data_IF_689701095128
#
_entry.id   IF_689701095128
#
_cell.length_a   1.000
_cell.length_b   1.000
_cell.length_c   1.000
_cell.angle_alpha   90.00
_cell.angle_beta   90.00
_cell.angle_gamma   90.00
#
_symmetry.space_group_name_H-M   'P 1'
#
loop_
_entity.id
_entity.type
_entity.pdbx_description
1 polymer ?
#
# COMPACT_ATOMS: atom_id res chain seq x y z
N UNK A 1 -1.67 -22.34 -11.58
CA UNK A 1 -2.77 -21.57 -10.97
C UNK A 1 -2.66 -21.52 -9.29
N UNK A 2 -3.10 -19.98 -9.06
CA UNK A 2 -2.59 -19.74 -7.83
C UNK A 2 -3.02 -20.79 -6.28
N UNK A 3 -4.51 -21.15 -6.51
CA UNK A 3 -4.67 -22.51 -5.76
C UNK A 3 -3.69 -23.59 -6.17
N UNK A 4 -3.16 -23.56 -6.70
CA UNK A 4 -2.23 -25.00 -7.08
C UNK A 4 -0.99 -24.56 -6.34
N UNK A 5 -0.17 -23.42 -6.38
CA UNK A 5 0.69 -22.82 -5.38
C UNK A 5 0.44 -22.98 -4.44
N UNK A 6 -0.44 -22.83 -3.71
CA UNK A 6 -0.92 -22.63 -2.06
C UNK A 6 -1.19 -24.03 -1.64
N UNK A 7 -1.60 -24.73 -2.73
CA UNK A 7 -1.75 -26.27 -2.55
C UNK A 7 0.14 -27.15 -2.38
N UNK A 8 0.79 -26.48 -3.25
CA UNK A 8 1.68 -27.20 -3.09
C UNK A 8 2.73 -26.79 -1.29
N UNK A 9 2.33 -25.17 -1.20
CA UNK A 9 3.10 -24.72 -0.26
C UNK A 9 3.07 -25.36 1.36
N UNK A 10 4.68 -25.71 1.74
CA UNK A 10 4.59 -26.78 2.87
C UNK A 10 3.44 -25.88 3.88
N UNK A 11 2.70 -26.39 4.92
CA UNK A 11 2.02 -25.50 6.03
C UNK A 11 2.70 -25.02 7.08
N UNK A 12 2.16 -23.77 6.98
CA UNK A 12 2.76 -23.09 8.34
C UNK A 12 4.01 -22.50 7.79
N UNK A 13 4.29 -22.38 6.61
CA UNK A 13 5.73 -21.84 5.80
C UNK A 13 5.31 -20.05 5.69
N UNK A 14 6.38 -19.52 5.36
CA UNK A 14 5.80 -18.19 4.90
C UNK A 14 5.36 -17.81 3.72
N UNK A 15 5.58 -18.46 2.78
CA UNK A 15 5.02 -18.92 1.65
C UNK A 15 3.65 -19.66 1.25
N UNK A 16 3.23 -20.56 2.54
CA UNK A 16 1.67 -20.26 2.60
C UNK A 16 1.19 -19.55 3.18
N UNK A 17 1.45 -18.84 4.24
CA UNK A 17 0.71 -17.76 4.49
C UNK A 17 1.00 -16.81 3.39
N UNK A 18 1.47 -16.05 2.59
CA UNK A 18 1.62 -15.06 1.67
C UNK A 18 0.47 -15.64 0.48
N UNK A 19 0.91 -16.63 0.40
CA UNK A 19 -0.31 -17.63 -0.96
C UNK A 19 -2.04 -17.78 -0.20
N UNK A 20 -2.01 -17.85 0.88
CA UNK A 20 -3.15 -17.48 2.13
C UNK A 20 -3.95 -16.69 1.64
N UNK A 21 -3.23 -15.00 1.89
CA UNK A 21 -3.41 -13.85 1.87
C UNK A 21 -3.94 -13.46 0.61
N UNK A 22 -2.98 -13.77 -0.42
CA UNK A 22 -3.41 -14.02 -1.97
C UNK A 22 -4.54 -13.88 -2.66
N UNK A 23 -4.59 -15.35 -1.86
CA UNK A 23 -6.33 -16.16 -2.35
C UNK A 23 -6.77 -15.17 -1.67
N UNK A 24 -7.21 -14.83 -0.73
CA UNK A 24 -8.43 -14.14 0.40
C UNK A 24 -8.50 -12.71 -0.24
N UNK A 25 -6.83 -12.01 -1.06
CA UNK A 25 -7.67 -10.67 -1.90
C UNK A 25 -8.02 -10.70 -3.11
N UNK A 26 -7.85 -11.80 -3.82
CA UNK A 26 -8.13 -12.17 -5.15
C UNK A 26 -9.87 -12.46 -4.82
N UNK A 27 -10.09 -13.22 -3.69
CA UNK A 27 -11.63 -13.78 -3.54
C UNK A 27 -12.71 -12.64 -3.00
N UNK A 28 -11.78 -11.69 -2.34
CA UNK A 28 -12.58 -10.35 -2.07
C UNK A 28 -12.91 -8.89 -3.37
N UNK A 29 -11.71 -9.08 -4.07
CA UNK A 29 -11.42 -8.75 -5.69
C UNK A 29 -12.64 -9.04 -6.46
N UNK A 30 -13.00 -10.61 -6.25
CA UNK A 30 -13.96 -11.31 -7.55
C UNK A 30 -14.93 -11.01 -6.68
N UNK A 31 -15.35 -10.94 -5.73
CA UNK A 31 -16.92 -10.91 -5.69
C UNK A 31 -17.65 -9.41 -5.23
N UNK A 32 -16.18 -8.56 -5.11
CA UNK A 32 -16.68 -7.21 -5.48
C UNK A 32 -17.02 -6.84 -6.70
N UNK A 33 -16.21 -7.62 -7.80
CA UNK A 33 -16.37 -7.65 -8.92
C UNK A 33 -17.87 -8.23 -9.50
N UNK A 34 -18.03 -9.02 -9.24
CA UNK A 34 -19.55 -9.92 -9.02
C UNK A 34 -20.56 -9.34 -8.59
N UNK A 35 -20.72 -8.60 -7.73
CA UNK A 35 -21.53 -7.90 -7.29
C UNK A 35 -21.45 -6.87 -7.58
N UNK A 36 -20.93 -6.00 -8.41
CA UNK A 36 -20.71 -4.61 -8.88
C UNK A 36 -21.84 -5.00 -10.02
N UNK A 37 -21.88 -5.93 -10.85
CA UNK A 37 -21.96 -6.51 -12.28
C UNK A 37 -23.47 -7.24 -12.10
N UNK A 38 -24.28 -6.99 -10.65
CA UNK A 38 -25.10 -7.71 -10.59
C UNK A 38 -26.20 -6.71 -11.56
N UNK A 39 -27.24 -6.93 -11.90
CA UNK A 39 -28.61 -6.29 -12.54
C UNK A 39 -29.06 -5.30 -12.08
N UNK A 40 -29.35 -5.86 -10.57
CA UNK A 40 -30.27 -5.15 -9.50
C UNK A 40 -28.95 -3.71 -9.15
N UNK A 41 -27.77 -3.89 -8.81
CA UNK A 41 -27.13 -3.10 -8.54
C UNK A 41 -26.27 -2.22 -9.78
N UNK A 42 -26.44 -2.78 -11.04
CA UNK A 42 -25.41 -1.84 -12.13
C UNK A 42 -27.09 -0.88 -12.53
N UNK A 43 -28.49 -0.83 -12.55
CA UNK A 43 -29.17 0.31 -12.29
C UNK A 43 -29.04 1.04 -11.76
N UNK A 44 -28.29 1.16 -10.03
CA UNK A 44 -27.88 1.81 -8.99
C UNK A 44 -26.61 3.04 -9.60
N UNK A 45 -25.91 1.79 -10.52
CA UNK A 45 -24.32 2.70 -10.98
C UNK A 45 -24.67 4.16 -11.65
N UNK A 46 -25.49 4.04 -12.55
CA UNK A 46 -26.00 4.61 -13.88
C UNK A 46 -26.36 5.98 -13.48
N UNK A 47 -26.93 6.20 -11.43
CA UNK A 47 -26.74 7.30 -10.89
C UNK A 47 -25.33 8.37 -10.75
N UNK A 48 -24.10 7.35 -10.63
CA UNK A 48 -22.96 7.76 -10.70
C UNK A 48 -22.68 8.56 -12.32
N UNK A 49 -23.04 7.18 -13.24
CA UNK A 49 -22.63 7.39 -14.65
C UNK A 49 -23.08 9.04 -15.21
N UNK A 50 -24.52 9.15 -15.04
CA UNK A 50 -24.93 10.13 -15.64
C UNK A 50 -24.30 11.51 -14.50
N UNK A 51 -23.97 11.44 -13.06
CA UNK A 51 -23.16 12.27 -12.82
C UNK A 51 -22.21 12.57 -13.44
N UNK A 52 -21.30 11.45 -13.62
CA UNK A 52 -19.97 11.58 -14.31
C UNK A 52 -20.16 12.65 -15.44
N UNK A 53 -21.09 11.87 -16.28
CA UNK A 53 -21.00 12.66 -18.10
C UNK A 53 -21.94 13.65 -17.87
N UNK A 54 -22.37 14.35 -16.90
CA UNK A 54 -23.00 15.99 -16.98
C UNK A 54 -22.13 16.64 -17.20
N UNK A 55 -22.40 17.98 -18.21
CA UNK A 55 -21.32 18.58 -18.58
C UNK A 55 -20.96 19.33 -17.99
N UNK A 56 -19.67 20.23 -17.72
CA UNK A 56 -19.40 20.97 -16.62
C UNK A 56 -18.52 22.33 -17.13
N UNK A 57 -18.05 23.67 -16.82
CA UNK A 57 -16.98 24.50 -16.98
C UNK A 57 -15.78 23.75 -16.07
N UNK A 58 -14.90 22.66 -17.05
CA UNK A 58 -13.97 22.20 -16.50
C UNK A 58 -12.94 23.19 -16.59
N UNK A 59 -12.47 23.56 -14.81
CA UNK A 59 -11.56 24.21 -14.71
C UNK A 59 -10.12 22.75 -14.72
N UNK A 60 -9.01 23.14 -14.68
CA UNK A 60 -8.00 22.03 -14.88
C UNK A 60 -7.70 20.73 -13.60
N UNK A 61 -8.76 21.60 -12.61
CA UNK A 61 -8.68 20.64 -10.92
C UNK A 61 -9.94 20.34 -11.08
N UNK A 62 -11.07 20.07 -11.95
CA UNK A 62 -12.44 19.01 -12.40
C UNK A 62 -12.05 18.24 -13.39
N UNK A 63 -11.08 17.55 -13.84
CA UNK A 63 -10.79 17.96 -15.10
C UNK A 63 -10.89 15.83 -15.30
N UNK A 64 -10.36 15.37 -14.00
CA UNK A 64 -10.91 13.80 -13.63
C UNK A 64 -12.05 13.39 -12.81
N UNK A 65 -12.71 12.30 -13.50
CA UNK A 65 -13.63 11.85 -12.58
C UNK A 65 -14.25 10.20 -12.46
N UNK A 66 -13.69 9.48 -11.45
CA UNK A 66 -13.05 8.47 -11.38
C UNK A 66 -14.24 7.33 -12.21
N UNK A 67 -13.62 5.98 -12.64
CA UNK A 67 -14.42 5.68 -13.56
C UNK A 67 -15.51 4.75 -12.89
N UNK A 68 -15.56 4.93 -11.29
CA UNK A 68 -16.54 4.21 -10.74
C UNK A 68 -17.28 4.96 -9.10
N UNK A 69 -17.94 4.83 -8.77
CA UNK A 69 -18.26 5.88 -7.52
C UNK A 69 -17.02 5.25 -6.60
N UNK A 70 -16.59 3.88 -6.95
CA UNK A 70 -15.88 3.34 -5.95
C UNK A 70 -14.64 2.98 -6.54
N UNK A 71 -13.89 3.95 -6.46
CA UNK A 71 -12.28 3.87 -6.94
C UNK A 71 -11.56 4.12 -5.85
N UNK A 72 -10.14 3.73 -6.47
CA UNK A 72 -9.34 3.99 -5.62
C UNK A 72 -8.38 4.60 -6.56
N UNK A 73 -7.57 5.40 -6.15
CA UNK A 73 -7.02 6.61 -7.12
C UNK A 73 -5.69 6.26 -8.41
N UNK A 74 -4.88 5.39 -7.61
CA UNK A 74 -4.12 5.07 -8.51
C UNK A 74 -4.64 3.33 -9.29
N UNK A 75 -5.62 2.64 -8.89
CA UNK A 75 -6.07 1.61 -9.79
C UNK A 75 -7.13 2.20 -10.68
N UNK A 76 -7.32 2.77 -10.74
CA UNK A 76 -8.32 3.38 -12.36
C UNK A 76 -8.06 3.31 -13.85
N UNK A 77 -7.24 1.63 -14.26
CA UNK A 77 -7.14 1.32 -15.56
C UNK A 77 -7.38 0.40 -15.98
N UNK A 78 -8.78 1.20 -16.19
CA UNK A 78 -10.24 0.51 -17.20
C UNK A 78 -9.98 -0.35 -17.94
N UNK A 79 -8.90 0.29 -19.09
CA UNK A 79 -8.67 0.10 -20.42
C UNK A 79 -8.31 -1.72 -20.56
N UNK A 80 -7.20 -1.44 -19.30
CA UNK A 80 -6.08 -2.72 -19.68
C UNK A 80 -6.86 -4.13 -18.18
N UNK A 81 -8.08 -3.70 -17.79
CA UNK A 81 -8.61 -4.47 -16.69
C UNK A 81 -9.44 -5.53 -17.37
N UNK A 82 -9.27 -7.14 -17.12
CA UNK A 82 -10.35 -7.92 -17.81
C UNK A 82 -11.71 -7.42 -17.48
N UNK A 83 -11.99 -7.24 -16.79
CA UNK A 83 -13.48 -6.86 -16.12
C UNK A 83 -13.98 -5.17 -16.35
N UNK A 84 -13.19 -4.46 -16.66
CA UNK A 84 -13.18 -3.26 -17.21
C UNK A 84 -13.48 -2.40 -16.28
N UNK A 85 -14.59 -1.17 -15.83
CA UNK A 85 -14.89 -0.53 -14.60
C UNK A 85 -14.83 -1.43 -13.46
N UNK A 86 -15.61 -2.63 -13.21
CA UNK A 86 -15.62 -4.12 -12.53
C UNK A 86 -14.15 -3.83 -11.41
N UNK A 87 -13.26 -3.69 -12.05
CA UNK A 87 -11.77 -4.32 -11.63
C UNK A 87 -11.41 -3.08 -10.78
N UNK A 88 -11.65 -1.92 -11.05
CA UNK A 88 -11.88 -0.39 -10.07
C UNK A 88 -12.39 -1.12 -8.62
N UNK A 89 -13.56 -1.66 -8.53
CA UNK A 89 -14.19 -1.61 -7.56
C UNK A 89 -13.74 -2.59 -6.66
N UNK A 90 -13.19 -3.69 -7.27
CA UNK A 90 -12.48 -4.77 -6.53
C UNK A 90 -11.03 -4.42 -5.58
N UNK A 91 -10.47 -3.44 -6.34
CA UNK A 91 -9.11 -2.66 -5.95
C UNK A 91 -9.59 -1.99 -4.83
N UNK A 92 -10.89 -0.87 -4.75
CA UNK A 92 -11.48 -0.46 -3.97
C UNK A 92 -11.88 -1.03 -2.50
N UNK A 93 -12.49 -2.19 -2.61
CA UNK A 93 -13.14 -3.03 -1.81
C UNK A 93 -11.85 -3.66 -0.84
N UNK A 94 -10.70 -4.16 -1.56
CA UNK A 94 -9.57 -4.69 -0.90
C UNK A 94 -9.43 -3.78 -0.29
N UNK A 95 -8.95 -2.56 -0.75
CA UNK A 95 -8.43 -1.57 0.34
C UNK A 95 -9.75 -0.91 1.67
N UNK A 96 -10.57 -1.24 1.29
CA UNK A 96 -11.92 -0.69 2.65
C UNK A 96 -11.80 -2.10 3.34
N UNK A 97 -10.95 -3.60 3.13
CA UNK A 97 -11.60 -4.30 3.79
C UNK A 97 -10.01 -4.34 4.44
N UNK A 98 -9.14 -5.01 3.91
CA UNK A 98 -7.73 -5.02 4.28
C UNK A 98 -6.63 -3.68 4.48
N UNK A 99 -7.14 -2.27 4.20
CA UNK A 99 -6.90 -0.99 4.52
C UNK A 99 -6.05 -0.50 3.18
N UNK A 100 -5.52 -1.18 2.18
CA UNK A 100 -4.71 -1.36 0.96
C UNK A 100 -5.10 -2.37 0.29
N UNK A 101 -4.72 -2.17 -1.37
CA UNK A 101 -4.51 -2.95 -2.29
C UNK A 101 -3.29 -4.02 -1.71
N UNK A 102 -3.55 -4.86 -2.02
CA UNK A 102 -2.95 -6.26 -1.29
C UNK A 102 -1.39 -6.49 -2.89
N UNK A 103 -0.97 -6.00 -2.45
CA UNK A 103 0.60 -6.46 -3.84
C UNK A 103 1.47 -7.24 -3.11
N UNK A 104 2.29 -7.78 -4.04
CA UNK A 104 3.76 -8.74 -3.42
C UNK A 104 4.73 -8.41 -4.33
N UNK A 105 5.46 -8.94 -3.43
CA UNK A 105 7.21 -8.77 -4.33
C UNK A 105 7.32 -10.09 -5.35
N UNK A 106 7.07 -9.78 -6.52
CA UNK A 106 6.78 -11.34 -7.55
C UNK A 106 8.24 -11.82 -7.92
N UNK A 107 9.68 -11.24 -7.12
CA UNK A 107 10.82 -11.84 -8.17
C UNK A 107 11.08 -11.25 -9.31
N UNK A 108 12.00 -11.60 -9.49
CA UNK A 108 12.70 -11.34 -11.25
C UNK A 108 11.95 -12.15 -12.14
N UNK A 109 11.15 -13.27 -12.07
CA UNK A 109 10.57 -13.99 -12.74
C UNK A 109 9.18 -13.36 -13.13
N UNK A 110 8.73 -12.83 -11.71
CA UNK A 110 7.37 -12.07 -11.65
C UNK A 110 5.91 -13.19 -11.37
N UNK A 111 6.35 -14.16 -10.63
CA UNK A 111 5.77 -15.12 -10.80
C UNK A 111 5.64 -15.75 -9.34
N UNK A 112 6.83 -15.62 -8.14
CA UNK A 112 7.03 -15.66 -6.74
C UNK A 112 6.28 -14.93 -6.03
N UNK A 113 6.11 -15.10 -4.73
CA UNK A 113 5.13 -13.98 -3.51
C UNK A 113 6.72 -14.06 -2.85
N UNK A 114 7.45 -13.40 -2.93
CA UNK A 114 8.65 -13.34 -1.72
C UNK A 114 7.80 -12.21 -0.30
N UNK A 115 7.19 -11.35 -0.41
CA UNK A 115 6.78 -10.57 0.55
C UNK A 115 5.38 -10.20 0.15
N UNK A 116 4.63 -9.13 1.38
CA UNK A 116 3.89 -8.96 1.16
C UNK A 116 3.36 -7.10 1.35
N UNK A 117 3.20 -6.61 0.47
CA UNK A 117 2.62 -4.98 0.83
C UNK A 117 1.26 -4.97 1.09
N UNK A 118 1.49 -3.31 1.14
CA UNK A 118 -0.06 -2.55 1.22
C UNK A 118 0.10 -1.38 0.56
N UNK A 119 -1.23 -1.03 -0.49
CA UNK A 119 -1.01 0.12 -1.35
C UNK A 119 -2.07 1.28 -0.71
N UNK A 120 -2.30 2.01 0.41
CA UNK A 120 -3.57 2.59 1.08
C UNK A 120 -4.41 3.67 0.10
N UNK A 121 -5.50 3.50 0.58
CA UNK A 121 -6.47 4.51 -0.08
C UNK A 121 -6.82 5.83 0.78
N UNK A 122 -6.49 5.58 1.87
CA UNK A 122 -6.99 7.01 3.08
C UNK A 122 -6.51 8.07 2.45
N UNK A 123 -7.70 9.13 2.79
CA UNK A 123 -6.92 11.29 2.24
C UNK A 123 -6.03 10.89 3.11
N UNK A 124 -5.99 11.06 4.39
CA UNK A 124 -4.56 11.21 5.03
C UNK A 124 -3.40 10.19 5.16
N UNK A 125 -3.83 8.79 4.60
CA UNK A 125 -2.71 7.81 4.78
C UNK A 125 -1.54 7.98 3.28
N UNK A 126 -0.33 7.29 3.92
CA UNK A 126 0.81 7.31 3.21
C UNK A 126 -0.03 6.72 1.76
N UNK A 127 0.85 7.71 0.42
CA UNK A 127 0.83 7.03 -1.18
C UNK A 127 1.26 6.45 -1.67
N UNK A 128 2.60 5.98 -0.69
CA UNK A 128 3.80 4.88 -0.77
C UNK A 128 2.96 3.67 -0.17
N UNK A 129 3.84 2.49 -1.13
CA UNK A 129 3.47 0.87 -0.58
C UNK A 129 4.53 0.85 0.23
N UNK A 130 3.98 -0.30 1.29
CA UNK A 130 4.75 -0.27 2.77
C UNK A 130 4.56 -2.05 3.11
N UNK A 131 4.93 -2.53 3.39
CA UNK A 131 5.16 -3.68 4.40
C UNK A 131 4.04 -3.93 5.35
N UNK A 132 3.36 -4.87 6.04
CA UNK A 132 3.19 -5.02 7.59
C UNK A 132 4.51 -5.17 8.31
N UNK A 133 4.29 -4.08 9.40
CA UNK A 133 5.36 -4.95 10.72
C UNK A 133 5.56 -6.40 10.93
N UNK A 134 5.88 -7.15 11.59
CA UNK A 134 5.96 -8.56 12.50
C UNK A 134 4.41 -8.21 13.10
N UNK A 135 4.51 -7.56 13.67
CA UNK A 135 3.26 -7.42 14.58
C UNK A 135 2.05 -7.53 14.17
N UNK A 136 2.04 -6.59 12.77
CA UNK A 136 0.60 -6.49 11.96
C UNK A 136 0.64 -7.72 11.31
N UNK A 137 1.59 -8.43 10.59
CA UNK A 137 1.67 -9.78 9.82
C UNK A 137 1.13 -10.71 11.05
N UNK A 138 1.85 -11.00 12.07
CA UNK A 138 1.52 -12.36 13.05
C UNK A 138 0.26 -12.05 13.13
N UNK A 139 -0.44 -10.67 13.81
CA UNK A 139 -1.94 -10.59 13.74
C UNK A 139 -2.91 -11.09 12.91
N UNK A 140 -2.54 -10.92 11.57
CA UNK A 140 -3.06 -11.30 10.32
C UNK A 140 -3.17 -12.41 10.11
N UNK A 141 -2.34 -13.66 10.58
CA UNK A 141 -1.89 -14.89 10.50
C UNK A 141 -2.51 -15.62 11.45
N UNK A 142 -2.66 -15.22 12.81
CA UNK A 142 -3.32 -15.58 13.78
C UNK A 142 -4.52 -15.48 13.54
N UNK A 143 -5.68 -14.39 13.60
CA UNK A 143 -7.07 -14.20 12.44
C UNK A 143 -7.42 -14.93 11.46
N UNK A 144 -6.16 -15.41 10.68
CA UNK A 144 -6.67 -16.33 9.49
C UNK A 144 -6.66 -17.99 9.77
N UNK A 145 -5.74 -17.92 10.91
CA UNK A 145 -6.23 -19.28 10.98
C UNK A 145 -6.79 -19.94 12.67
N UNK A 146 -7.43 -18.62 13.25
CA UNK A 146 -8.03 -19.17 14.31
C UNK A 146 -9.28 -19.83 14.16
N UNK A 147 -9.62 -20.59 15.06
CA UNK A 147 -10.54 -21.97 14.64
C UNK A 147 -11.97 -21.87 15.67
N UNK A 148 -11.44 -21.19 16.53
CA UNK A 148 -13.04 -20.08 17.87
C UNK A 148 -13.54 -19.96 16.92
N UNK A 149 -14.80 -20.69 17.59
CA UNK A 149 -16.27 -20.34 17.04
C UNK A 149 -16.84 -18.83 18.17
N UNK A 150 -15.95 -18.12 19.16
CA UNK A 150 -16.06 -16.56 19.43
C UNK A 150 -15.66 -16.00 18.60
N UNK A 151 -16.75 -15.35 18.26
CA UNK A 151 -16.72 -14.21 17.24
C UNK A 151 -17.06 -12.95 17.61
N UNK A 152 -17.00 -12.58 18.94
CA UNK A 152 -17.87 -12.07 20.11
C UNK A 152 -16.20 -10.50 19.94
N UNK A 153 -15.93 -10.40 19.56
CA UNK A 153 -14.45 -9.63 19.55
C UNK A 153 -13.78 -9.00 18.04
N UNK A 154 -15.10 -7.79 17.88
CA UNK A 154 -14.11 -6.91 16.85
C UNK A 154 -13.01 -6.10 17.55
N UNK A 155 -12.44 -6.39 18.77
CA UNK A 155 -11.46 -6.18 18.87
C UNK A 155 -10.19 -7.27 18.31
N UNK A 156 -9.94 -8.07 18.01
CA UNK A 156 -9.39 -9.41 17.41
C UNK A 156 -9.04 -9.30 15.93
N UNK A 157 -9.83 -8.82 15.54
CA UNK A 157 -9.94 -8.46 13.83
C UNK A 157 -8.61 -7.69 13.72
N UNK A 158 -7.49 -7.95 12.52
CA UNK A 158 -6.52 -6.87 12.50
C UNK A 158 -6.53 -6.12 11.39
N UNK A 159 -7.87 -6.45 10.21
CA UNK A 159 -8.34 -5.10 9.47
C UNK A 159 -8.79 -4.16 9.69
N UNK A 160 -8.97 -2.99 9.17
CA UNK A 160 -8.38 -2.33 8.03
C UNK A 160 -6.83 -2.64 8.58
N UNK A 161 -5.76 -2.83 7.86
CA UNK A 161 -4.64 -2.61 8.29
C UNK A 161 -3.92 -1.15 7.91
N UNK A 162 -3.33 -0.64 8.98
CA UNK A 162 -3.32 1.19 8.76
C UNK A 162 -1.80 1.05 8.91
N UNK A 163 -1.43 1.83 7.73
CA UNK A 163 0.54 2.44 7.66
C UNK A 163 0.60 3.34 9.08
N UNK A 164 1.22 2.93 9.79
CA UNK A 164 1.96 3.80 11.10
C UNK A 164 3.38 4.19 10.67
N UNK A 165 4.42 5.11 11.00
CA UNK A 165 5.45 5.09 10.98
C UNK A 165 6.62 4.15 10.79
N UNK A 166 6.27 3.00 11.65
CA UNK A 166 6.81 1.67 11.85
C UNK A 166 6.62 0.91 11.21
N UNK A 167 5.95 1.02 9.79
CA UNK A 167 6.28 0.55 8.41
C UNK A 167 7.21 0.61 7.62
N UNK A 168 8.28 0.27 7.96
CA UNK A 168 9.54 0.73 7.40
C UNK A 168 9.50 -0.14 6.09
N UNK A 169 10.84 0.57 5.18
CA UNK A 169 10.84 -0.09 3.59
C UNK A 169 9.99 0.37 2.54
N UNK A 170 9.37 1.37 2.48
CA UNK A 170 8.30 2.03 1.98
C UNK A 170 8.77 2.04 0.31
N UNK A 171 7.79 1.85 -0.42
CA UNK A 171 8.00 1.88 -1.94
C UNK A 171 7.56 3.10 -2.57
N UNK A 172 8.16 3.89 -3.81
CA UNK A 172 6.87 5.14 -4.30
C UNK A 172 6.33 3.58 -5.50
N UNK A 173 4.80 3.63 -5.35
CA UNK A 173 4.45 2.92 -6.72
C UNK A 173 4.86 2.59 -8.23
N UNK A 174 5.31 4.16 -8.38
CA UNK A 174 5.74 4.01 -9.85
C UNK A 174 7.11 3.19 -10.02
N UNK A 175 8.42 2.92 -8.76
CA UNK A 175 9.79 2.30 -8.74
C UNK A 175 9.31 0.73 -7.92
N UNK A 176 8.08 0.65 -7.44
CA UNK A 176 7.31 -0.74 -6.86
C UNK A 176 7.47 -1.64 -8.14
N UNK A 177 6.50 -1.09 -9.23
CA UNK A 177 5.96 -1.31 -10.19
C UNK A 177 7.22 -1.70 -11.45
N UNK A 178 7.63 -0.83 -11.55
CA UNK A 178 8.95 -0.05 -13.01
C UNK A 178 10.02 -1.01 -12.46
N UNK A 179 10.65 -1.36 -11.33
CA UNK A 179 11.60 -1.60 -11.41
C UNK A 179 11.63 -2.88 -10.31
N UNK A 180 10.78 -2.89 -9.19
CA UNK A 180 10.98 -3.94 -8.17
C UNK A 180 10.23 -4.85 -8.12
N UNK A 181 9.17 -5.12 -9.07
CA UNK A 181 8.15 -6.49 -9.56
C UNK A 181 7.38 -6.34 -7.93
N UNK A 182 7.11 -5.40 -7.54
CA UNK A 182 6.09 -5.18 -6.69
C UNK A 182 4.34 -4.49 -7.07
N UNK A 183 3.77 -5.85 -7.29
CA UNK A 183 2.71 -5.97 -7.90
C UNK A 183 1.52 -7.51 -7.50
N UNK A 184 0.43 -7.39 -7.45
CA UNK A 184 -0.39 -8.44 -7.60
C UNK A 184 -0.60 -8.62 -8.87
N UNK A 185 -1.12 -7.90 -9.95
CA UNK A 185 -1.51 -8.34 -11.24
C UNK A 185 -0.51 -7.25 -12.17
N UNK A 186 -0.05 -7.65 -13.55
CA UNK A 186 0.92 -6.53 -13.86
C UNK A 186 0.19 -5.75 -14.48
N UNK A 187 -1.22 -5.73 -14.75
CA UNK A 187 -2.25 -4.83 -15.57
C UNK A 187 -2.89 -3.92 -14.30
N UNK A 188 -2.36 -3.86 -13.12
CA UNK A 188 -3.46 -3.37 -12.13
C UNK A 188 -2.63 -1.71 -11.84
N UNK A 189 -1.65 -1.40 -12.16
CA UNK A 189 -1.34 0.03 -12.82
C UNK A 189 -0.84 0.22 -14.02
N UNK A 190 -1.23 1.98 -14.55
CA UNK A 190 -0.31 2.23 -15.30
C UNK A 190 1.20 2.92 -15.14
N UNK A 191 1.71 2.37 -16.19
CA UNK A 191 3.45 2.42 -15.88
C UNK A 191 3.51 3.71 -16.29
N UNK A 192 3.69 4.92 -16.47
CA UNK A 192 4.22 6.05 -17.18
C UNK A 192 5.70 5.95 -17.97
N UNK A 193 6.22 6.03 -18.79
CA UNK A 193 7.59 6.17 -19.01
C UNK A 193 8.51 7.23 -18.38
N UNK A 194 7.74 7.99 -17.42
CA UNK A 194 9.17 8.59 -16.46
C UNK A 194 7.99 8.86 -15.28
N UNK A 195 8.94 8.83 -14.18
CA UNK A 195 8.47 8.65 -13.16
C UNK A 195 8.07 10.32 -12.97
N UNK A 196 7.03 10.44 -12.06
CA UNK A 196 6.21 11.66 -11.80
C UNK A 196 7.02 12.06 -10.34
N UNK A 197 7.55 13.39 -10.23
CA UNK A 197 7.91 14.10 -9.07
C UNK A 197 7.13 14.70 -8.47
N UNK A 198 6.60 13.98 -6.96
CA UNK A 198 5.77 14.27 -6.29
C UNK A 198 6.27 16.24 -5.96
N UNK A 199 4.62 16.95 -6.27
CA UNK A 199 5.22 18.29 -5.33
C UNK A 199 5.09 18.63 -3.88
N UNK A 200 5.07 17.62 -3.04
CA UNK A 200 5.08 17.71 -1.68
C UNK A 200 6.02 16.30 -0.93
N UNK A 201 7.09 16.37 -0.71
CA UNK A 201 6.98 15.51 0.01
C UNK A 201 6.95 15.41 1.56
N UNK A 202 6.88 14.42 2.35
CA UNK A 202 6.14 14.45 3.41
C UNK A 202 6.21 13.23 4.83
N UNK A 203 6.71 13.48 5.69
CA UNK A 203 6.72 12.14 6.63
C UNK A 203 5.35 11.01 7.51
N UNK A 204 4.36 11.39 6.33
CA UNK A 204 3.77 10.23 5.98
C UNK A 204 3.79 9.10 5.02
N UNK A 205 4.00 9.62 4.05
CA UNK A 205 4.63 8.94 2.81
C UNK A 205 6.33 8.49 3.41
N UNK A 206 6.74 9.14 3.61
CA UNK A 206 8.36 8.87 4.22
C UNK A 206 8.95 9.19 5.54
N UNK A 207 8.34 8.04 6.14
CA UNK A 207 8.74 8.39 7.72
C UNK A 207 10.24 9.09 8.25
N UNK A 208 10.76 8.21 7.72
CA UNK A 208 12.64 8.09 7.69
C UNK A 208 13.05 10.33 7.46
N UNK A 209 11.80 11.25 6.99
CA UNK A 209 12.33 12.65 6.43
C UNK A 209 11.53 13.08 8.10
N UNK A 210 10.75 12.75 8.88
CA UNK A 210 10.63 13.00 10.51
C UNK A 210 11.77 12.56 11.30
N UNK A 211 12.79 11.93 10.87
CA UNK A 211 13.70 10.99 11.78
C UNK A 211 15.46 12.33 10.81
N UNK A 212 15.17 12.31 9.67
CA UNK A 212 16.27 13.34 8.99
C UNK A 212 16.26 14.99 9.83
N UNK A 213 14.89 15.00 9.75
CA UNK A 213 14.45 16.71 10.20
C UNK A 213 14.30 16.47 11.93
N UNK A 214 14.82 15.47 12.53
CA UNK A 214 14.82 15.33 13.65
C UNK A 214 16.04 15.82 14.22
N UNK A 215 16.72 14.70 13.47
CA UNK A 215 18.57 14.97 13.73
C UNK A 215 19.09 16.26 13.32
N UNK A 216 18.88 17.07 12.55
CA UNK A 216 19.18 18.14 12.02
C UNK A 216 18.96 19.11 13.40
N UNK A 217 17.82 19.04 13.43
CA UNK A 217 17.25 20.17 15.15
C UNK A 217 18.08 19.85 15.98
N UNK A 218 18.52 18.71 16.19
CA UNK A 218 19.12 17.70 17.68
C UNK A 218 20.36 18.51 17.46
N UNK A 219 21.00 18.39 15.99
CA UNK A 219 22.40 19.32 15.55
C UNK A 219 22.42 20.30 16.57
N UNK A 220 21.50 21.47 16.16
CA UNK A 220 21.42 22.82 16.43
C UNK A 220 21.09 23.06 17.56
N UNK A 221 20.47 22.20 18.68
CA UNK A 221 20.36 22.07 19.81
C UNK A 221 21.54 21.44 20.79
N UNK A 222 21.95 20.86 19.95
CA UNK A 222 23.54 20.20 20.41
C UNK A 222 24.80 21.48 20.60
N UNK A 223 24.39 22.20 19.72
CA UNK A 223 25.89 23.26 19.59
C UNK A 223 25.06 24.57 20.23
N UNK A 224 23.69 24.72 20.88
CA UNK A 224 23.08 26.03 21.83
C UNK A 224 23.72 25.16 23.32
N UNK A 225 23.99 23.80 23.42
CA UNK A 225 24.04 23.09 25.07
C UNK A 225 22.82 22.75 25.68
N UNK A 226 21.86 22.56 24.90
CA UNK A 226 20.80 21.71 25.12
C UNK A 226 20.87 20.26 25.13
N UNK A 227 20.41 19.99 26.56
CA UNK A 227 20.18 18.39 26.98
C UNK A 227 19.45 17.64 25.87
N UNK A 228 19.49 16.15 24.96
CA UNK A 228 18.99 15.70 23.91
C UNK A 228 18.94 14.57 24.32
N UNK A 229 17.95 14.06 23.97
CA UNK A 229 17.25 12.46 24.16
C UNK A 229 18.04 11.84 23.23
N UNK A 230 19.26 10.91 24.11
CA UNK A 230 19.82 10.13 22.94
C UNK A 230 19.29 8.91 22.69
N UNK A 231 18.21 8.68 22.83
CA UNK A 231 17.45 7.42 22.32
C UNK A 231 16.82 7.67 21.56
N UNK A 232 15.93 8.47 21.77
CA UNK A 232 15.36 9.66 20.05
C UNK A 232 15.96 9.30 19.16
N UNK A 233 17.28 10.23 19.48
CA UNK A 233 18.63 10.35 18.70
C UNK A 233 18.89 8.94 17.78
N UNK A 234 18.92 7.66 18.80
CA UNK A 234 19.23 6.25 17.75
C UNK A 234 18.45 6.10 17.40
N UNK A 235 16.78 6.44 17.84
CA UNK A 235 16.26 5.80 17.34
C UNK A 235 16.13 6.26 15.73
N UNK A 236 15.55 7.72 15.62
CA UNK A 236 15.98 8.40 14.48
C UNK A 236 17.00 7.98 13.52
N UNK A 237 18.52 7.78 13.99
CA UNK A 237 19.35 7.10 13.62
C UNK A 237 19.19 5.63 12.55
N UNK A 238 18.52 4.71 13.80
CA UNK A 238 18.35 3.72 13.22
C UNK A 238 16.68 3.63 11.95
N UNK A 239 16.42 4.07 12.06
CA UNK A 239 15.13 4.74 10.80
C UNK A 239 15.36 4.89 9.53
N UNK A 240 16.85 6.14 9.83
CA UNK A 240 17.33 6.10 8.19
C UNK A 240 18.08 5.41 7.40
N UNK A 241 18.40 3.82 8.72
CA UNK A 241 19.24 2.76 8.33
C UNK A 241 17.95 1.59 7.22
N UNK A 242 16.39 1.98 7.34
CA UNK A 242 15.15 1.47 6.84
C UNK A 242 14.45 1.81 6.04
N UNK A 243 15.13 2.30 4.91
CA UNK A 243 14.93 3.33 3.69
C UNK A 243 15.17 2.40 1.98
N UNK A 244 14.21 2.25 1.27
CA UNK A 244 14.16 2.12 -0.19
C UNK A 244 15.36 2.77 -1.18
N UNK A 245 15.44 2.05 -2.03
CA UNK A 245 15.59 3.06 -3.13
C UNK A 245 14.53 3.98 -3.86
N UNK A 246 13.75 3.68 -3.36
CA UNK A 246 12.67 5.08 -3.57
C UNK A 246 12.77 6.27 -2.71
N UNK A 247 13.05 6.41 -1.50
CA UNK A 247 13.27 6.80 -0.74
C UNK A 247 13.43 8.18 -1.21
N UNK A 248 13.47 9.68 -1.21
CA UNK A 248 14.02 10.90 -1.66
C UNK A 248 14.87 11.43 -0.82
N UNK A 249 15.32 10.13 0.53
CA UNK A 249 16.78 10.66 1.34
C UNK A 249 17.91 9.34 1.18
N UNK A 250 17.21 8.96 -0.42
CA UNK A 250 18.34 7.80 -1.13
C UNK A 250 19.75 8.21 -1.16
N UNK A 251 20.64 8.51 -1.04
CA UNK A 251 21.54 8.42 -1.95
C UNK A 251 22.47 7.90 -2.22
N UNK A 252 22.56 7.24 -3.40
CA UNK A 252 23.45 6.21 -4.13
C UNK A 252 24.26 5.12 -3.31
N UNK A 253 23.27 4.58 -2.17
CA UNK A 253 24.36 4.11 -1.23
C UNK A 253 25.39 4.58 0.15
N UNK A 254 25.04 5.78 -0.35
CA UNK A 254 25.94 6.87 0.66
C UNK A 254 24.52 7.38 1.67
N UNK A 255 24.34 6.67 2.66
CA UNK A 255 23.62 7.08 4.31
C UNK A 255 23.99 8.51 4.08
N UNK A 256 23.09 9.70 4.68
CA UNK A 256 24.34 10.80 4.75
C UNK A 256 24.45 10.71 6.81
N UNK A 257 25.40 11.25 6.87
CA UNK A 257 26.52 10.83 8.05
C UNK A 257 26.20 12.55 8.56
N UNK A 258 25.53 12.23 9.92
CA UNK A 258 25.44 13.15 10.50
C UNK A 258 26.54 13.31 11.37
N UNK A 259 27.85 13.83 11.39
CA UNK A 259 29.08 14.07 12.20
C UNK A 259 28.99 14.71 13.42
N UNK A 260 29.37 14.25 14.46
CA UNK A 260 29.08 15.34 15.56
C UNK A 260 27.40 15.14 16.25
N UNK A 261 26.60 14.18 16.14
CA UNK A 261 25.59 13.53 16.74
C UNK A 261 26.29 11.97 17.25
#
# INVERSE_FOLDING_TARGET
MLVEAFRKSAPQSKEFYLRLIELLAVSCHTFAVEIFQLDEVAEKHKIYDNWRELPRNMTKWDSFRDPTAFAHGPYIAVDQYPNGAADTVGYWAEARIFGGVVVFDRGEDGTESRQIYFHGCRRKGPRTIYPPTEQQFEQIIQFLLDQGESHDTASANPFPILATPQNRWRWDPWDAMAHHNIYRDRYERKISPTKEKPCVLNSIDWPEIKDDLYLINAMHERLEGKSLDEDEIAAAKEGLTKITPSSPLWSNGVLRRYQGI
#
